data_IF_907104553240
#
_entry.id   IF_907104553240
#
_cell.length_a   1.000
_cell.length_b   1.000
_cell.length_c   1.000
_cell.angle_alpha   90.00
_cell.angle_beta   90.00
_cell.angle_gamma   90.00
#
_symmetry.space_group_name_H-M   'P 1'
#
loop_
_entity.id
_entity.type
_entity.pdbx_description
1 polymer ?
#
# COMPACT_ATOMS: atom_id res chain seq x y z
N UNK A 1 -19.00 25.13 -0.98
CA UNK A 1 -17.71 24.60 -1.23
C UNK A 1 -17.27 23.76 0.09
N UNK A 2 -17.09 22.74 -0.27
CA UNK A 2 -16.41 22.22 1.23
C UNK A 2 -14.85 21.88 1.24
N UNK A 3 -14.14 21.58 2.54
CA UNK A 3 -12.85 21.17 2.17
C UNK A 3 -12.15 20.82 0.86
N UNK A 4 -11.21 20.00 1.03
CA UNK A 4 -10.55 19.13 0.34
C UNK A 4 -11.79 18.18 0.29
N UNK A 5 -11.88 17.22 -0.81
CA UNK A 5 -12.67 15.87 -0.89
C UNK A 5 -11.99 15.31 -0.60
N UNK A 6 -12.64 14.25 0.28
CA UNK A 6 -11.63 12.70 0.56
C UNK A 6 -11.78 11.73 -0.80
N UNK A 7 -10.40 11.51 -1.39
CA UNK A 7 -10.04 10.91 -2.42
C UNK A 7 -10.90 9.33 -2.68
N UNK A 8 -11.76 9.25 -3.98
CA UNK A 8 -12.16 8.19 -4.09
C UNK A 8 -11.15 6.62 -3.87
N UNK A 9 -11.26 6.19 -3.61
CA UNK A 9 -10.50 4.84 -2.82
C UNK A 9 -11.51 3.63 -3.59
N UNK A 10 -10.94 3.06 -4.75
CA UNK A 10 -10.96 1.81 -5.65
C UNK A 10 -10.19 0.72 -5.34
N UNK A 11 -11.27 -0.64 -5.64
CA UNK A 11 -11.07 -1.68 -4.57
C UNK A 11 -11.49 -2.97 -5.66
N UNK A 12 -10.42 -3.86 -5.85
CA UNK A 12 -10.44 -4.77 -6.45
C UNK A 12 -9.85 -5.80 -7.03
N UNK A 13 -10.16 -7.34 -6.62
CA UNK A 13 -9.08 -8.32 -6.80
C UNK A 13 -8.73 -8.20 -8.58
N UNK A 14 -7.85 -8.89 -9.02
CA UNK A 14 -6.55 -8.92 -9.92
C UNK A 14 -7.61 -9.08 -11.13
N UNK A 15 -8.40 -10.43 -10.95
CA UNK A 15 -9.51 -10.49 -11.98
C UNK A 15 -10.66 -9.92 -12.40
N UNK A 16 -10.77 -8.71 -11.74
CA UNK A 16 -11.90 -7.54 -11.82
C UNK A 16 -11.07 -6.39 -12.39
N UNK A 17 -9.66 -6.04 -12.32
CA UNK A 17 -9.28 -5.31 -13.12
C UNK A 17 -9.31 -4.71 -14.40
N UNK A 18 -9.70 -3.74 -15.29
CA UNK A 18 -9.03 -3.85 -16.39
C UNK A 18 -8.01 -3.64 -16.36
N UNK A 19 -7.69 -3.88 -17.71
CA UNK A 19 -6.37 -3.85 -18.54
C UNK A 19 -5.24 -2.33 -18.47
N UNK A 20 -5.88 -1.72 -18.30
CA UNK A 20 -5.63 -0.34 -18.14
C UNK A 20 -5.27 -0.07 -16.65
N UNK A 21 -6.12 -0.12 -15.56
CA UNK A 21 -6.05 -0.10 -14.31
C UNK A 21 -4.71 -1.01 -14.50
N UNK A 22 -4.32 -1.94 -14.16
CA UNK A 22 -3.63 -2.98 -13.83
C UNK A 22 -2.25 -2.30 -14.33
N UNK A 23 -2.14 -1.82 -15.56
CA UNK A 23 -1.00 -0.99 -16.03
C UNK A 23 -0.93 0.05 -15.33
N UNK A 24 -1.65 0.56 -14.86
CA UNK A 24 -1.37 1.97 -14.12
C UNK A 24 -0.86 1.46 -12.37
N UNK A 25 -1.67 0.63 -12.18
CA UNK A 25 -1.41 0.42 -10.61
C UNK A 25 0.66 -0.09 -10.88
N UNK A 26 0.68 -1.20 -11.67
CA UNK A 26 2.28 -1.39 -11.86
C UNK A 26 3.24 -0.36 -12.17
N UNK A 27 2.66 0.73 -12.83
CA UNK A 27 3.71 1.56 -13.68
C UNK A 27 4.07 2.72 -12.31
N UNK A 28 2.94 3.17 -11.52
CA UNK A 28 2.87 3.55 -10.02
C UNK A 28 3.94 2.70 -8.95
N UNK A 29 4.00 1.74 -9.13
CA UNK A 29 4.95 0.68 -8.15
C UNK A 29 6.55 0.55 -9.13
N UNK A 30 6.69 0.47 -10.46
CA UNK A 30 7.60 0.63 -11.12
C UNK A 30 8.58 2.08 -10.85
N UNK A 31 7.80 3.06 -11.14
CA UNK A 31 8.39 4.29 -10.57
C UNK A 31 8.61 4.87 -9.37
N UNK A 32 8.52 3.89 -8.14
CA UNK A 32 8.50 4.32 -6.91
C UNK A 32 9.65 3.70 -6.78
N UNK A 33 9.22 2.31 -6.40
CA UNK A 33 9.91 1.52 -6.01
C UNK A 33 11.68 0.73 -6.83
N UNK A 34 11.35 0.83 -8.01
CA UNK A 34 12.12 0.57 -9.00
C UNK A 34 13.63 1.84 -9.22
N UNK A 35 12.53 2.89 -10.04
CA UNK A 35 13.23 3.97 -10.41
C UNK A 35 13.54 4.92 -9.38
N UNK A 36 12.26 5.89 -8.91
CA UNK A 36 13.11 6.78 -8.22
C UNK A 36 13.51 5.81 -6.72
N UNK A 37 13.66 4.88 -6.36
CA UNK A 37 14.32 4.54 -4.98
C UNK A 37 15.63 3.78 -5.65
N UNK A 38 15.90 3.96 -6.76
CA UNK A 38 16.92 3.08 -7.78
C UNK A 38 17.34 1.72 -7.07
N UNK A 39 16.51 0.65 -7.26
CA UNK A 39 16.45 -0.45 -6.80
C UNK A 39 15.88 -1.78 -7.42
N UNK A 40 17.24 -2.45 -7.89
CA UNK A 40 16.79 -3.46 -8.69
C UNK A 40 16.11 -4.56 -8.18
N UNK A 41 14.76 -4.88 -7.97
CA UNK A 41 14.36 -5.97 -7.83
C UNK A 41 13.12 -6.45 -8.46
N UNK A 42 12.20 -7.60 -8.17
CA UNK A 42 10.97 -7.63 -8.59
C UNK A 42 10.20 -7.58 -7.78
N UNK A 43 10.08 -6.09 -8.36
CA UNK A 43 8.14 -5.47 -7.94
C UNK A 43 7.00 -6.62 -7.93
N UNK A 44 6.75 -7.04 -9.23
CA UNK A 44 5.57 -7.87 -9.44
C UNK A 44 5.88 -9.29 -8.99
N UNK A 45 5.35 -9.94 -7.93
CA UNK A 45 5.60 -11.40 -7.74
C UNK A 45 4.24 -11.86 -7.58
N UNK A 46 4.09 -13.13 -7.68
CA UNK A 46 2.95 -14.19 -7.38
C UNK A 46 1.91 -13.91 -5.99
N UNK A 47 1.99 -13.18 -5.56
CA UNK A 47 1.41 -12.73 -3.88
C UNK A 47 0.27 -11.32 -4.68
N UNK A 48 0.76 -10.68 -6.01
CA UNK A 48 -0.33 -9.87 -6.88
C UNK A 48 -1.28 -11.09 -7.56
N UNK A 49 -1.46 -11.78 -7.82
CA UNK A 49 -2.60 -12.79 -8.62
C UNK A 49 -2.86 -13.88 -7.37
N UNK A 50 -2.73 -13.58 -5.90
CA UNK A 50 -3.59 -14.41 -5.08
C UNK A 50 -4.73 -14.44 -5.44
N UNK A 51 -5.78 -15.32 -5.18
CA UNK A 51 -7.67 -14.98 -5.27
C UNK A 51 -8.07 -13.93 -3.95
N UNK A 52 -7.38 -13.81 -3.27
CA UNK A 52 -7.70 -13.08 -2.01
C UNK A 52 -7.39 -11.97 -2.10
N UNK A 53 -6.05 -11.38 -2.80
CA UNK A 53 -5.65 -9.81 -2.61
C UNK A 53 -6.33 -9.29 -3.53
N UNK A 54 -6.41 -8.13 -2.13
CA UNK A 54 -7.11 -6.84 -3.45
C UNK A 54 -6.04 -5.54 -3.33
N UNK A 55 -6.44 -4.90 -4.64
CA UNK A 55 -5.34 -3.58 -4.95
C UNK A 55 -6.33 -2.81 -5.02
N UNK A 56 -5.99 -1.74 -4.31
CA UNK A 56 -6.10 -0.98 -3.92
C UNK A 56 -5.93 0.66 -4.53
N UNK A 57 -6.04 1.17 -5.25
CA UNK A 57 -5.72 3.03 -5.98
C UNK A 57 -6.79 4.18 -5.78
N UNK A 58 -6.09 5.13 -6.51
CA UNK A 58 -6.75 6.41 -6.52
C UNK A 58 -6.15 6.64 -7.78
N UNK A 59 -6.80 7.41 -8.46
CA UNK A 59 -6.79 8.01 -9.72
C UNK A 59 -6.82 9.58 -9.75
N UNK A 60 -6.39 10.58 -10.47
CA UNK A 60 -6.10 11.89 -10.62
C UNK A 60 -7.71 11.96 -11.80
N UNK A 61 -7.61 13.27 -11.99
CA UNK A 61 -8.65 13.45 -12.48
C UNK A 61 -8.98 13.06 -14.09
N UNK A 62 -7.78 12.98 -14.74
CA UNK A 62 -8.02 12.15 -15.85
C UNK A 62 -7.62 10.83 -16.45
N UNK A 63 -8.50 9.87 -14.68
CA UNK A 63 -8.77 8.72 -14.63
C UNK A 63 -6.83 7.85 -14.67
N UNK A 64 -5.55 8.58 -14.27
CA UNK A 64 -4.61 8.28 -13.98
C UNK A 64 -4.45 7.20 -13.12
N UNK A 65 -3.93 6.12 -12.94
CA UNK A 65 -3.43 5.96 -11.50
C UNK A 65 -2.53 6.71 -11.08
N UNK A 66 -2.37 7.06 -9.77
CA UNK A 66 -1.67 7.80 -8.72
C UNK A 66 -1.04 7.14 -7.69
N UNK A 67 -1.88 6.74 -6.88
CA UNK A 67 -1.16 5.68 -5.48
C UNK A 67 -1.62 4.29 -5.51
N UNK A 68 -1.63 3.52 -5.13
CA UNK A 68 -1.81 2.29 -4.92
C UNK A 68 -1.33 1.75 -3.55
N UNK A 69 -1.76 0.84 -3.23
CA UNK A 69 -1.20 -0.45 -2.37
C UNK A 69 -2.00 -1.80 -2.55
N UNK A 70 -1.15 -2.74 -1.85
CA UNK A 70 -1.97 -3.92 -2.01
C UNK A 70 -2.19 -4.87 -0.38
N UNK A 71 -3.10 -5.76 -0.23
CA UNK A 71 -3.84 -5.89 0.90
C UNK A 71 -3.84 -7.18 0.74
N UNK A 72 -2.82 -8.12 1.55
CA UNK A 72 -2.84 -9.35 1.07
C UNK A 72 -3.71 -10.14 2.06
N UNK A 73 -4.25 -11.63 2.06
CA UNK A 73 -4.40 -12.42 3.00
C UNK A 73 -3.14 -13.23 3.64
N UNK A 74 -3.04 -13.45 4.74
CA UNK A 74 -2.60 -14.66 5.70
C UNK A 74 -3.07 -15.52 6.26
N UNK A 75 -4.05 -15.80 5.85
CA UNK A 75 -5.05 -16.88 6.37
C UNK A 75 -5.57 -16.53 7.69
N UNK A 76 -5.66 -17.39 8.96
CA UNK A 76 -5.95 -17.05 9.86
C UNK A 76 -4.61 -15.88 10.46
N UNK A 77 -3.93 -16.12 10.00
CA UNK A 77 -2.90 -14.53 10.76
C UNK A 77 -3.76 -13.48 10.11
N UNK A 78 -4.30 -13.18 10.08
CA UNK A 78 -4.58 -11.84 9.21
C UNK A 78 -4.54 -11.31 7.98
N UNK A 79 -3.93 -10.23 7.53
CA UNK A 79 -3.71 -9.83 6.68
C UNK A 79 -2.18 -8.65 6.76
N UNK A 80 -2.13 -8.58 5.29
CA UNK A 80 -0.61 -8.01 5.21
C UNK A 80 -0.72 -6.68 4.11
N UNK A 81 -0.41 -5.42 4.34
CA UNK A 81 -0.25 -4.39 3.74
C UNK A 81 1.07 -4.25 3.04
N UNK A 82 1.06 -4.60 1.22
CA UNK A 82 2.45 -3.68 1.36
C UNK A 82 2.45 -3.15 -0.16
N UNK A 83 3.48 -2.63 -0.85
CA UNK A 83 3.24 -1.62 -2.19
C UNK A 83 2.85 -0.75 -2.16
N UNK A 84 2.83 -0.06 -0.79
CA UNK A 84 2.52 1.41 -0.44
C UNK A 84 3.28 2.30 -1.11
N UNK A 85 2.58 3.40 -2.44
CA UNK A 85 3.07 3.83 -3.11
C UNK A 85 2.30 4.93 -3.74
N UNK A 86 2.77 6.16 -4.00
CA UNK A 86 2.15 7.43 -4.26
C UNK A 86 3.29 8.11 -5.06
N UNK A 87 2.69 7.94 -6.88
CA UNK A 87 3.70 9.53 -7.76
C UNK A 87 4.62 10.94 -6.43
N UNK A 88 5.32 10.75 -7.32
CA UNK A 88 5.76 11.93 -6.45
C UNK A 88 5.10 12.88 -6.69
N UNK A 89 4.30 13.41 -7.76
CA UNK A 89 3.75 14.78 -8.29
C UNK A 89 2.75 14.70 -7.79
N UNK A 90 1.96 13.64 -6.99
CA UNK A 90 0.41 13.09 -6.20
C UNK A 90 1.08 13.35 -4.59
N UNK A 91 2.34 13.21 -4.14
CA UNK A 91 2.38 13.61 -2.81
C UNK A 91 1.87 14.83 -2.15
N UNK A 92 1.38 15.03 -0.66
CA UNK A 92 1.30 15.93 -0.37
C UNK A 92 -0.25 15.78 0.14
N UNK A 93 -0.83 14.92 -0.68
CA UNK A 93 -3.05 15.07 -1.02
C UNK A 93 -3.00 13.77 0.04
N UNK A 94 -2.63 13.19 0.82
CA UNK A 94 -2.76 12.15 1.96
C UNK A 94 -3.52 10.99 1.20
N UNK A 95 -3.01 10.88 -0.33
CA UNK A 95 -3.49 9.40 -0.92
C UNK A 95 -3.48 8.19 -0.19
N UNK A 96 -2.18 8.22 0.06
CA UNK A 96 -1.57 7.12 1.28
C UNK A 96 -2.36 6.69 2.32
N UNK A 97 -2.36 7.58 2.95
CA UNK A 97 -3.45 7.30 3.79
C UNK A 97 -4.48 7.24 4.21
N UNK A 98 -5.44 7.61 3.09
CA UNK A 98 -6.98 7.12 2.41
C UNK A 98 -6.84 5.63 1.54
N UNK A 99 -5.86 5.55 1.43
CA UNK A 99 -5.39 3.78 0.81
C UNK A 99 -5.15 2.97 2.22
N UNK A 100 -5.08 3.12 3.25
CA UNK A 100 -4.37 2.31 4.43
C UNK A 100 -5.51 2.21 5.14
N UNK A 101 -6.84 3.41 5.14
CA UNK A 101 -7.54 3.87 5.94
C UNK A 101 -8.36 2.58 5.21
N UNK A 102 -8.76 2.89 4.38
CA UNK A 102 -9.84 1.71 3.41
C UNK A 102 -9.00 0.63 3.34
N UNK A 103 -8.14 -0.02 3.41
CA UNK A 103 -7.59 -1.24 3.56
C UNK A 103 -7.76 -2.04 5.44
N UNK A 104 -7.68 -1.52 6.42
CA UNK A 104 -7.93 -1.52 7.13
C UNK A 104 -9.71 -1.42 7.49
N UNK A 105 -9.96 -0.72 6.87
CA UNK A 105 -11.90 -0.89 6.90
C UNK A 105 -12.52 -2.62 6.45
N UNK A 106 -11.39 -2.73 5.16
CA UNK A 106 -11.92 -4.11 4.63
C UNK A 106 -11.57 -5.35 5.07
N UNK A 107 -10.09 -5.39 6.01
CA UNK A 107 -9.78 -6.67 6.27
C UNK A 107 -10.18 -6.84 8.09
N UNK A 108 -9.96 -5.26 9.03
CA UNK A 108 -9.62 -5.38 9.74
C UNK A 108 -8.32 -5.61 10.36
N UNK A 109 -8.13 -5.67 11.77
CA UNK A 109 -6.69 -5.90 12.60
C UNK A 109 -7.19 -7.18 12.95
N UNK A 110 -5.98 -8.34 12.94
CA UNK A 110 -4.77 -8.02 12.91
C UNK A 110 -4.17 -7.61 11.55
N UNK A 111 -2.98 -6.56 11.43
CA UNK A 111 -2.52 -6.32 10.03
C UNK A 111 -1.07 -6.58 10.45
N UNK A 112 -0.18 -6.99 9.61
CA UNK A 112 1.26 -6.85 9.74
C UNK A 112 1.50 -5.83 8.14
N UNK A 113 2.80 -5.00 8.36
CA UNK A 113 3.27 -4.66 6.81
C UNK A 113 4.87 -4.18 7.28
N UNK A 114 5.84 -4.42 6.43
CA UNK A 114 7.17 -3.90 6.52
C UNK A 114 7.41 -2.87 5.86
N UNK A 115 7.43 -1.40 6.74
CA UNK A 115 7.64 -0.53 6.76
C UNK A 115 9.02 0.14 6.98
N UNK A 116 9.29 0.80 5.65
CA UNK A 116 10.69 1.72 5.41
C UNK A 116 10.58 2.57 6.77
N UNK A 117 12.30 2.18 7.37
CA UNK A 117 12.12 2.65 8.65
C UNK A 117 11.71 4.90 8.94
N UNK A 118 12.10 5.17 7.91
CA UNK A 118 11.47 6.66 8.05
C UNK A 118 10.38 6.86 7.81
N UNK A 119 9.44 5.86 7.84
CA UNK A 119 7.98 6.09 7.42
C UNK A 119 7.69 5.05 8.34
N UNK A 120 8.13 4.74 9.66
CA UNK A 120 7.77 4.16 10.75
C UNK A 120 6.81 5.16 11.52
N UNK A 121 7.00 6.35 12.06
CA UNK A 121 6.14 7.11 12.79
C UNK A 121 4.82 7.70 12.05
N UNK A 122 5.10 7.31 10.70
CA UNK A 122 3.72 7.72 9.69
C UNK A 122 2.55 6.20 10.38
N UNK A 123 3.31 5.72 10.20
CA UNK A 123 2.38 4.32 10.51
C UNK A 123 1.92 4.11 11.48
N UNK A 124 2.33 4.51 12.64
CA UNK A 124 2.26 4.65 14.16
C UNK A 124 0.96 5.91 14.14
N UNK A 125 0.77 6.40 13.32
CA UNK A 125 -0.57 7.80 13.54
C UNK A 125 -1.44 6.24 13.29
N UNK A 126 -1.44 5.57 12.94
CA UNK A 126 -2.62 4.70 12.10
C UNK A 126 -3.27 3.51 13.14
N UNK A 127 -2.17 3.32 14.14
CA UNK A 127 -2.41 2.56 15.34
C UNK A 127 -1.13 1.50 15.02
N UNK A 128 -0.34 1.49 13.84
CA UNK A 128 0.53 0.50 13.64
C UNK A 128 2.07 0.18 15.16
N UNK A 129 2.04 -0.51 15.35
CA UNK A 129 3.19 -0.93 16.26
C UNK A 129 4.83 -1.42 16.03
N UNK A 130 6.11 -1.11 15.76
CA UNK A 130 7.02 -1.65 15.70
C UNK A 130 6.65 -3.22 16.21
N UNK A 131 7.09 -4.41 15.91
CA UNK A 131 6.78 -5.74 16.53
C UNK A 131 7.80 -6.44 16.50
N UNK A 132 8.91 -6.26 15.93
CA UNK A 132 10.42 -6.68 15.88
C UNK A 132 11.86 -5.94 15.37
N UNK A 133 12.39 -6.69 15.21
CA UNK A 133 14.23 -6.40 15.00
C UNK A 133 13.84 -5.99 13.28
N UNK A 134 14.82 -4.18 13.41
CA UNK A 134 14.98 -3.97 11.70
C UNK A 134 15.94 -4.84 11.35
N UNK A 135 15.64 -4.97 9.99
CA UNK A 135 16.39 -5.10 9.06
C UNK A 135 16.67 -4.64 7.45
N UNK A 136 17.99 -4.50 6.80
CA UNK A 136 18.20 -4.28 5.84
C UNK A 136 17.53 -5.07 4.76
N UNK A 137 16.92 -4.59 3.54
CA UNK A 137 16.70 -5.16 2.14
C UNK A 137 16.36 -4.11 1.09
N UNK A 138 17.74 -4.48 0.21
CA UNK A 138 17.59 -3.82 -0.78
C UNK A 138 18.50 -2.31 -0.56
N UNK A 139 19.15 -2.40 0.74
CA UNK A 139 19.81 -1.35 0.64
C UNK A 139 18.82 -0.05 1.48
N UNK A 140 18.10 -0.51 2.26
CA UNK A 140 17.21 -0.30 3.00
C UNK A 140 16.55 -0.24 4.15
N UNK A 141 16.63 0.15 5.43
CA UNK A 141 16.41 -0.20 6.17
C UNK A 141 15.05 -0.47 6.91
N UNK A 142 14.57 -1.52 7.39
CA UNK A 142 13.30 -1.87 7.30
C UNK A 142 12.81 -2.10 8.82
N UNK A 143 11.37 -1.57 9.21
CA UNK A 143 11.03 -2.23 10.30
C UNK A 143 9.67 -3.32 10.28
N UNK A 144 9.59 -4.03 11.19
CA UNK A 144 8.07 -4.84 11.20
C UNK A 144 7.07 -3.90 11.81
N UNK A 145 6.02 -3.93 11.48
CA UNK A 145 4.98 -3.35 12.24
C UNK A 145 4.13 -3.80 11.80
N UNK A 146 2.61 -3.83 13.17
CA UNK A 146 1.40 -4.64 12.88
C UNK A 146 0.35 -3.73 13.89
N UNK A 147 -0.80 -4.03 13.64
CA UNK A 147 -1.68 -3.09 14.00
C UNK A 147 -2.66 -4.83 14.50
N UNK A 148 -2.70 -4.47 16.54
CA UNK A 148 -3.38 -5.61 16.77
C UNK A 148 -4.83 -5.38 16.93
N UNK A 149 -5.64 -6.30 17.20
CA UNK A 149 -6.96 -6.30 18.00
C UNK A 149 -6.48 -5.46 19.22
N UNK A 150 -7.90 -4.15 19.15
CA UNK A 150 -8.02 -3.91 20.45
C UNK A 150 -8.69 -4.70 21.26
N UNK A 151 -8.64 -5.36 22.34
CA UNK A 151 -9.81 -5.67 23.63
C UNK A 151 -9.93 -4.40 24.31
#
# INVERSE_FOLDING_TARGET
>A
MGGPSVPEVHTAHLDELSPRTLLGILAVRQDVFVVEQNCAYPDIDARDSEAETVHLWIEDDDGRVVSTLRLLSEGEHGHRIGRVATLPAARGRRYSGALLRRAIELSGPPIALSAQAYLVGWYERFGFEVCGERWIEDGIEHAPMRLEVRR
#
